data_IF_984826108533
#
_entry.id   IF_984826108533
#
_cell.length_a   1.000
_cell.length_b   1.000
_cell.length_c   1.000
_cell.angle_alpha   90.00
_cell.angle_beta   90.00
_cell.angle_gamma   90.00
#
_symmetry.space_group_name_H-M   'P 1'
#
loop_
_entity.id
_entity.type
_entity.pdbx_description
1 polymer ?
#
# COMPACT_ATOMS: atom_id res chain seq x y z
N UNK A 1 42.74 -29.06 -53.16
CA UNK A 1 41.15 -29.65 -53.25
C UNK A 1 40.77 -30.05 -51.84
N UNK A 2 40.62 -28.96 -50.71
CA UNK A 2 40.10 -29.05 -49.19
C UNK A 2 38.79 -28.27 -48.84
N UNK A 3 37.61 -28.99 -48.87
CA UNK A 3 36.79 -27.87 -48.55
C UNK A 3 36.62 -28.19 -46.95
N UNK A 4 36.42 -26.77 -46.17
CA UNK A 4 36.14 -27.45 -45.13
C UNK A 4 34.79 -27.42 -44.25
N UNK A 5 34.25 -28.75 -43.23
CA UNK A 5 33.10 -28.73 -43.15
C UNK A 5 32.78 -27.48 -42.09
N UNK A 6 31.68 -27.27 -42.13
CA UNK A 6 30.86 -26.12 -41.28
C UNK A 6 30.05 -26.72 -40.45
N UNK A 7 30.25 -27.22 -39.26
CA UNK A 7 29.67 -27.72 -37.64
C UNK A 7 28.38 -26.91 -37.32
N UNK A 8 27.22 -26.97 -37.63
CA UNK A 8 25.95 -26.53 -37.33
C UNK A 8 25.98 -26.83 -35.98
N UNK A 9 25.79 -25.97 -35.11
CA UNK A 9 26.03 -26.28 -33.57
C UNK A 9 24.19 -25.90 -33.32
N UNK A 10 23.73 -27.05 -33.01
CA UNK A 10 21.84 -26.91 -32.72
C UNK A 10 21.90 -26.52 -31.58
N UNK A 11 22.00 -25.21 -31.05
CA UNK A 11 21.55 -24.84 -29.62
C UNK A 11 20.22 -25.09 -29.67
N UNK A 12 19.97 -25.75 -28.76
CA UNK A 12 18.27 -26.55 -28.29
C UNK A 12 17.60 -25.00 -27.57
N UNK A 13 16.55 -24.48 -28.32
CA UNK A 13 15.82 -23.55 -27.48
C UNK A 13 14.87 -24.42 -26.82
N UNK A 14 15.32 -24.53 -25.58
CA UNK A 14 14.49 -25.06 -23.99
C UNK A 14 14.06 -23.15 -24.02
N UNK A 15 12.50 -23.27 -24.68
CA UNK A 15 11.72 -22.39 -24.23
C UNK A 15 11.76 -21.60 -22.89
N UNK A 16 11.71 -20.74 -22.73
CA UNK A 16 11.29 -20.23 -21.34
C UNK A 16 10.34 -21.00 -20.27
N UNK A 17 11.09 -22.34 -19.74
CA UNK A 17 9.68 -22.38 -19.03
C UNK A 17 9.03 -21.85 -18.34
N UNK A 18 8.06 -21.80 -19.00
CA UNK A 18 6.69 -21.11 -18.00
C UNK A 18 6.21 -21.63 -17.08
N UNK A 19 7.16 -20.44 -16.17
CA UNK A 19 7.02 -20.72 -14.49
C UNK A 19 5.67 -20.47 -14.34
N UNK A 20 4.69 -21.02 -14.29
CA UNK A 20 3.33 -21.06 -13.72
C UNK A 20 3.26 -20.71 -12.75
N UNK A 21 3.95 -19.64 -12.53
CA UNK A 21 4.18 -18.40 -10.99
C UNK A 21 2.58 -18.88 -10.95
N UNK A 22 2.70 -19.33 -9.26
CA UNK A 22 0.67 -19.11 -9.01
C UNK A 22 1.20 -18.07 -8.38
N UNK A 23 0.34 -16.58 -9.15
CA UNK A 23 -0.13 -15.76 -8.35
C UNK A 23 -1.33 -16.05 -7.93
N UNK A 24 -0.93 -16.32 -6.51
CA UNK A 24 -2.17 -16.95 -5.79
C UNK A 24 -2.81 -15.91 -4.80
N UNK A 25 -1.81 -14.69 -4.94
CA UNK A 25 -1.60 -13.37 -3.84
C UNK A 25 -1.51 -11.90 -4.55
N UNK A 26 -1.95 -10.93 -3.73
CA UNK A 26 -1.50 -10.08 -4.35
C UNK A 26 -0.38 -9.52 -3.98
N UNK A 27 0.63 -9.73 -2.90
CA UNK A 27 2.02 -9.86 -2.77
C UNK A 27 2.63 -9.86 -3.90
N UNK A 28 2.19 -11.02 -4.99
CA UNK A 28 2.93 -11.61 -6.39
C UNK A 28 2.41 -10.83 -7.54
N UNK A 29 1.72 -9.82 -7.05
CA UNK A 29 1.78 -9.20 -8.35
C UNK A 29 2.77 -8.33 -8.86
N UNK A 30 3.18 -8.51 -10.18
CA UNK A 30 4.22 -7.73 -11.04
C UNK A 30 3.42 -6.29 -11.23
N UNK A 31 4.53 -5.22 -11.26
CA UNK A 31 4.10 -4.01 -11.58
C UNK A 31 3.17 -3.79 -12.59
N UNK A 32 3.69 -4.51 -13.79
CA UNK A 32 2.34 -4.47 -15.14
C UNK A 32 0.76 -5.41 -14.34
N UNK A 33 1.26 -5.71 -13.62
CA UNK A 33 -0.34 -6.54 -13.39
C UNK A 33 -1.09 -5.50 -12.54
N UNK A 34 -0.27 -5.26 -11.79
CA UNK A 34 -0.72 -3.85 -10.89
C UNK A 34 -1.46 -3.06 -11.59
N UNK A 35 -0.51 -2.39 -12.97
CA UNK A 35 -1.19 -1.24 -13.32
C UNK A 35 -2.51 -1.29 -14.24
N UNK A 36 -2.50 -2.98 -14.72
CA UNK A 36 -3.58 -2.84 -15.26
C UNK A 36 -4.81 -3.15 -14.29
N UNK A 37 -4.32 -4.09 -13.50
CA UNK A 37 -6.00 -4.05 -12.41
C UNK A 37 -6.23 -2.74 -11.99
N UNK A 38 -5.56 -1.87 -11.74
CA UNK A 38 -6.12 -0.24 -11.01
C UNK A 38 -6.64 0.28 -11.98
N UNK A 39 -6.45 0.02 -13.22
CA UNK A 39 -6.97 0.85 -14.55
C UNK A 39 -8.23 0.60 -14.61
N UNK A 40 -8.91 -0.82 -14.40
CA UNK A 40 -10.28 -1.23 -13.89
C UNK A 40 -10.80 -0.51 -13.00
N UNK A 41 -9.93 -0.95 -11.84
CA UNK A 41 -10.73 0.02 -10.71
C UNK A 41 -10.51 1.35 -10.33
N UNK A 42 -9.95 2.19 -11.31
CA UNK A 42 -10.16 3.48 -11.27
C UNK A 42 -11.19 4.54 -11.76
N UNK A 43 -12.11 4.01 -12.33
CA UNK A 43 -13.56 4.94 -13.43
C UNK A 43 -14.77 4.23 -12.76
N UNK A 44 -15.05 4.19 -11.45
CA UNK A 44 -16.21 3.78 -11.26
C UNK A 44 -17.08 5.18 -11.27
N UNK A 45 -18.26 5.03 -11.88
CA UNK A 45 -19.22 6.51 -12.06
C UNK A 45 -19.71 7.07 -10.62
N UNK A 46 -20.02 8.38 -10.37
CA UNK A 46 -20.63 8.71 -9.51
C UNK A 46 -21.84 8.02 -8.51
N UNK A 47 -21.85 8.02 -7.37
CA UNK A 47 -22.60 7.26 -6.49
C UNK A 47 -24.34 8.08 -7.32
N UNK A 48 -24.43 9.25 -7.53
CA UNK A 48 -25.70 9.59 -8.36
C UNK A 48 -25.91 9.07 -9.85
N UNK A 49 -24.96 8.51 -10.60
CA UNK A 49 -25.19 8.20 -11.68
C UNK A 49 -26.10 6.66 -11.90
N UNK A 50 -26.94 6.72 -12.13
CA UNK A 50 -28.09 5.78 -12.33
C UNK A 50 -27.43 5.23 -13.24
N UNK A 51 -28.23 3.21 -13.08
CA UNK A 51 -27.71 2.28 -14.16
C UNK A 51 -28.16 2.83 -15.77
N UNK A 52 -29.13 3.36 -16.07
CA UNK A 52 -29.99 3.50 -16.91
C UNK A 52 -29.15 4.45 -17.88
N UNK A 53 -28.13 5.41 -17.22
CA UNK A 53 -27.21 6.36 -17.82
C UNK A 53 -26.33 6.29 -19.05
N UNK A 54 -25.98 7.15 -19.62
CA UNK A 54 -24.81 6.90 -20.38
C UNK A 54 -23.48 6.67 -20.00
N UNK A 55 -23.55 7.47 -19.03
CA UNK A 55 -21.97 7.63 -18.46
C UNK A 55 -22.05 6.20 -17.61
N UNK A 56 -23.29 5.10 -17.12
CA UNK A 56 -22.98 4.13 -16.28
C UNK A 56 -23.45 2.78 -17.53
N UNK A 57 -23.46 2.74 -18.89
CA UNK A 57 -23.53 2.70 -19.98
C UNK A 57 -21.53 2.71 -20.57
N UNK A 58 -20.79 3.81 -20.83
CA UNK A 58 -19.97 3.55 -21.08
C UNK A 58 -18.87 2.91 -20.36
N UNK A 59 -18.80 3.32 -18.90
CA UNK A 59 -18.41 2.37 -17.45
C UNK A 59 -18.29 1.31 -17.73
N UNK A 60 -19.49 0.09 -17.84
CA UNK A 60 -20.10 -1.05 -17.95
C UNK A 60 -19.09 -0.93 -19.63
N UNK A 61 -18.97 -1.01 -20.74
CA UNK A 61 -18.46 -1.19 -21.72
C UNK A 61 -16.15 -1.38 -21.49
N UNK A 62 -16.46 0.50 -21.00
CA UNK A 62 -14.63 -0.01 -20.97
C UNK A 62 -14.08 -0.79 -20.12
N UNK A 63 -14.62 -1.38 -18.59
CA UNK A 63 -14.23 -2.04 -18.08
C UNK A 63 -14.36 -3.85 -18.61
N UNK A 64 -15.20 -3.90 -18.79
CA UNK A 64 -15.54 -4.94 -19.87
C UNK A 64 -14.35 -5.27 -21.12
N UNK A 65 -13.88 -4.27 -21.72
CA UNK A 65 -12.76 -3.78 -22.76
C UNK A 65 -11.73 -4.52 -22.11
N UNK A 66 -11.61 -3.58 -21.08
CA UNK A 66 -10.11 -3.36 -20.42
C UNK A 66 -9.72 -4.98 -19.56
N UNK A 67 -10.99 -5.87 -18.62
CA UNK A 67 -11.29 -7.15 -18.39
C UNK A 67 -10.95 -8.21 -19.64
N UNK A 68 -11.13 -7.52 -20.29
CA UNK A 68 -10.95 -9.08 -21.82
C UNK A 68 -9.18 -8.69 -22.30
N UNK A 69 -8.63 -7.47 -22.28
CA UNK A 69 -7.48 -7.32 -22.59
C UNK A 69 -6.26 -7.97 -20.95
N UNK A 70 -7.04 -8.26 -19.85
CA UNK A 70 -6.01 -8.75 -18.63
C UNK A 70 -5.07 -9.91 -19.05
N UNK A 71 -3.93 -10.04 -18.84
CA UNK A 71 -3.55 -11.43 -19.11
C UNK A 71 -4.23 -12.49 -18.69
N UNK A 72 -4.05 -13.52 -18.87
CA UNK A 72 -4.43 -15.19 -18.41
C UNK A 72 -4.61 -15.31 -17.07
N UNK A 73 -3.67 -14.94 -16.34
CA UNK A 73 -3.44 -15.20 -14.81
C UNK A 73 -3.88 -13.98 -14.04
N UNK A 74 -4.13 -12.84 -14.16
CA UNK A 74 -5.30 -12.07 -13.77
C UNK A 74 -6.45 -11.99 -14.47
N UNK A 75 -7.10 -13.04 -14.89
CA UNK A 75 -8.69 -13.55 -15.40
C UNK A 75 -8.87 -14.98 -14.63
N UNK A 76 -10.07 -14.82 -13.96
CA UNK A 76 -10.85 -15.77 -13.58
C UNK A 76 -10.85 -17.10 -14.56
N UNK A 77 -10.84 -18.27 -14.48
CA UNK A 77 -10.72 -19.04 -15.79
C UNK A 77 -12.21 -19.16 -15.13
N UNK A 78 -13.14 -19.06 -16.83
CA UNK A 78 -14.85 -18.60 -16.92
C UNK A 78 -14.47 -20.32 -16.11
N UNK A 79 -15.89 -20.17 -15.48
CA UNK A 79 -16.73 -21.24 -15.05
C UNK A 79 -16.59 -22.24 -16.69
N UNK A 80 -16.71 -23.09 -17.02
CA UNK A 80 -16.65 -23.90 -17.73
C UNK A 80 -17.73 -24.33 -17.77
N UNK A 81 -18.97 -24.40 -18.44
CA UNK A 81 -20.76 -24.12 -18.00
C UNK A 81 -21.22 -25.35 -17.72
N UNK A 82 -20.48 -26.49 -17.31
CA UNK A 82 -20.65 -27.79 -17.18
C UNK A 82 -20.23 -28.18 -15.95
N UNK A 83 -19.83 -27.54 -14.65
CA UNK A 83 -19.49 -27.89 -13.05
C UNK A 83 -20.74 -27.87 -12.76
N UNK A 84 -21.69 -28.94 -12.59
CA UNK A 84 -22.73 -29.57 -11.31
C UNK A 84 -22.47 -29.17 -10.63
N UNK A 85 -21.82 -28.85 -10.02
CA UNK A 85 -21.18 -28.16 -8.26
C UNK A 85 -22.22 -27.35 -7.95
N UNK A 86 -24.00 -27.51 -7.55
CA UNK A 86 -24.70 -26.91 -7.35
C UNK A 86 -24.63 -27.18 -6.03
N UNK A 87 -24.03 -27.99 -5.06
CA UNK A 87 -24.50 -28.26 -3.62
C UNK A 87 -23.34 -28.05 -2.22
N UNK A 88 -22.33 -26.84 -3.10
CA UNK A 88 -21.63 -25.98 -2.02
C UNK A 88 -22.07 -25.03 -2.41
N UNK A 89 -22.97 -24.34 -1.00
CA UNK A 89 -23.10 -23.08 -0.60
C UNK A 89 -21.08 -22.48 -0.63
N UNK A 90 -20.60 -22.16 -1.14
CA UNK A 90 -19.23 -22.03 -0.60
C UNK A 90 -19.63 -20.66 0.18
N UNK A 91 -19.62 -19.97 1.71
CA UNK A 91 -19.86 -18.81 2.06
C UNK A 91 -18.72 -18.30 1.78
N UNK A 92 -18.29 -17.65 1.03
CA UNK A 92 -17.05 -16.92 0.13
C UNK A 92 -17.72 -15.49 0.30
N UNK A 93 -17.30 -14.74 1.38
CA UNK A 93 -18.34 -13.37 0.75
C UNK A 93 -17.35 -12.89 -0.14
N UNK A 94 -16.82 -12.85 -1.11
CA UNK A 94 -15.91 -12.58 -2.11
C UNK A 94 -16.80 -12.97 -3.52
N UNK A 95 -18.37 -12.07 -3.20
CA UNK A 95 -19.59 -12.55 -4.53
C UNK A 95 -18.69 -10.86 -5.60
N UNK A 96 -18.43 -11.71 -6.53
CA UNK A 96 -18.39 -10.66 -7.78
C UNK A 96 -19.81 -10.45 -8.65
N UNK A 97 -19.69 -9.45 -8.92
CA UNK A 97 -21.31 -8.80 -9.98
C UNK A 97 -20.79 -9.37 -11.53
N UNK A 98 -21.96 -9.85 -12.00
CA UNK A 98 -21.51 -10.30 -13.32
C UNK A 98 -20.47 -9.41 -13.96
N UNK A 99 -20.38 -8.00 -13.51
CA UNK A 99 -19.62 -7.41 -14.67
C UNK A 99 -18.30 -7.82 -14.29
N UNK A 100 -17.75 -8.05 -12.82
CA UNK A 100 -16.32 -8.29 -12.35
C UNK A 100 -15.99 -9.80 -12.04
N UNK A 101 -17.03 -10.34 -12.70
CA UNK A 101 -16.72 -12.08 -12.25
C UNK A 101 -15.97 -12.56 -12.96
N UNK A 102 -15.31 -12.03 -14.12
CA UNK A 102 -14.07 -12.33 -14.59
C UNK A 102 -12.37 -12.03 -13.61
N UNK A 103 -12.82 -10.95 -12.79
CA UNK A 103 -11.39 -11.01 -11.95
C UNK A 103 -11.13 -11.80 -11.10
N UNK A 104 -9.87 -11.89 -10.39
CA UNK A 104 -9.47 -12.70 -9.44
C UNK A 104 -10.12 -12.52 -8.21
N UNK A 105 -11.02 -12.97 -7.40
CA UNK A 105 -12.17 -12.61 -6.27
C UNK A 105 -10.92 -12.76 -4.90
N UNK A 106 -9.91 -13.37 -4.87
CA UNK A 106 -9.55 -13.40 -3.89
C UNK A 106 -8.45 -12.49 -3.92
N UNK A 107 -7.62 -12.35 -5.15
CA UNK A 107 -6.95 -10.66 -5.12
C UNK A 107 -7.48 -9.90 -4.45
N UNK A 108 -8.71 -9.18 -5.16
CA UNK A 108 -9.60 -8.15 -4.76
C UNK A 108 -9.83 -8.23 -2.98
N UNK A 109 -10.30 -9.35 -2.81
CA UNK A 109 -10.66 -9.37 -1.05
C UNK A 109 -8.92 -8.94 -0.76
N UNK A 110 -8.21 -9.44 -1.22
CA UNK A 110 -6.48 -9.64 -0.22
C UNK A 110 -6.12 -7.27 -0.45
N UNK A 111 -6.89 -7.10 -1.28
CA UNK A 111 -6.95 -5.29 -1.48
C UNK A 111 -7.63 -4.85 -0.42
N UNK A 112 -8.81 -5.33 -0.96
CA UNK A 112 -10.24 -4.25 -0.20
C UNK A 112 -9.85 -4.43 1.65
N UNK A 113 -9.61 -5.60 1.78
CA UNK A 113 -8.54 -6.13 3.31
C UNK A 113 -7.42 -5.44 3.89
N UNK A 114 -6.66 -4.90 2.72
CA UNK A 114 -5.67 -4.07 3.31
C UNK A 114 -6.42 -2.86 3.26
N UNK A 115 -7.08 -2.44 2.55
CA UNK A 115 -7.23 -0.72 2.70
C UNK A 115 -8.57 -1.26 3.56
N UNK A 116 -9.29 -1.57 3.92
CA UNK A 116 -10.18 -1.94 5.10
C UNK A 116 -9.33 -2.17 6.66
N UNK A 117 -8.34 -2.72 6.67
CA UNK A 117 -7.52 -2.61 7.73
C UNK A 117 -6.45 -1.22 8.16
N UNK A 118 -6.52 -0.61 7.03
CA UNK A 118 -5.71 0.50 7.37
C UNK A 118 -6.69 1.66 7.30
N UNK A 119 -7.59 1.73 7.19
CA UNK A 119 -8.87 2.98 7.07
C UNK A 119 -9.46 2.63 8.75
N UNK A 120 -9.29 1.17 8.76
CA UNK A 120 -10.39 1.09 10.52
C UNK A 120 -9.39 1.12 11.61
N UNK A 121 -8.17 0.42 11.51
CA UNK A 121 -7.75 0.10 12.38
C UNK A 121 -6.84 1.12 12.70
N UNK A 122 -5.68 1.10 11.68
CA UNK A 122 -4.28 1.21 11.84
C UNK A 122 -4.00 2.68 11.82
N UNK A 123 -4.70 3.33 10.54
CA UNK A 123 -4.81 4.87 10.53
C UNK A 123 -5.11 5.95 11.62
N UNK A 124 -6.47 5.70 12.66
CA UNK A 124 -7.11 5.97 13.82
C UNK A 124 -6.00 5.62 14.91
N UNK A 125 -5.57 4.48 14.77
CA UNK A 125 -5.12 4.06 16.26
C UNK A 125 -3.80 5.50 16.44
N UNK A 126 -3.01 5.04 15.12
CA UNK A 126 -1.65 6.16 14.64
C UNK A 126 -2.21 7.20 14.94
N UNK A 127 -3.08 7.97 14.10
CA UNK A 127 -3.74 9.14 14.55
C UNK A 127 -4.09 9.63 16.38
N UNK A 128 -4.16 8.85 16.88
CA UNK A 128 -4.69 8.77 18.60
C UNK A 128 -3.49 9.21 19.38
N UNK A 129 -2.21 8.43 18.78
CA UNK A 129 -1.09 8.38 19.31
C UNK A 129 -0.21 9.89 18.99
N UNK A 130 -0.64 10.28 17.69
CA UNK A 130 0.10 11.52 17.31
C UNK A 130 -0.70 12.84 18.21
N UNK A 131 -2.40 12.32 17.81
CA UNK A 131 -2.86 14.02 18.36
C UNK A 131 -2.67 14.14 20.40
N UNK A 132 -2.52 13.07 20.95
CA UNK A 132 -2.33 12.99 22.13
C UNK A 132 -1.37 13.75 22.93
N UNK A 133 -0.18 13.81 21.66
CA UNK A 133 0.93 14.50 21.65
C UNK A 133 0.99 15.81 21.53
N UNK A 134 0.08 16.52 21.14
CA UNK A 134 -0.05 17.77 20.45
C UNK A 134 -1.11 18.21 19.16
N UNK A 135 -1.39 19.24 18.84
CA UNK A 135 -2.52 19.63 18.23
C UNK A 135 -1.65 19.24 16.61
N UNK A 136 -2.21 18.46 15.48
CA UNK A 136 -2.28 18.31 13.99
C UNK A 136 -2.45 19.44 13.60
N UNK A 137 -1.28 19.96 12.31
CA UNK A 137 -1.40 20.72 11.39
C UNK A 137 -2.78 20.49 11.03
N UNK A 138 -3.47 21.73 10.85
CA UNK A 138 -5.58 21.33 10.08
C UNK A 138 -5.47 20.96 9.05
N UNK A 139 -4.71 21.21 7.84
CA UNK A 139 -4.55 20.91 6.58
C UNK A 139 -4.16 18.95 6.76
N UNK A 140 -3.52 18.47 7.39
CA UNK A 140 -3.08 17.35 7.39
C UNK A 140 -4.12 16.69 7.64
N UNK A 141 -5.08 16.98 9.21
CA UNK A 141 -6.09 16.80 9.64
C UNK A 141 -7.28 16.89 8.89
N UNK A 142 -7.11 17.57 7.82
CA UNK A 142 -8.48 17.27 6.82
C UNK A 142 -8.11 16.68 5.85
N UNK A 143 -6.74 16.53 5.39
CA UNK A 143 -6.48 15.14 4.19
C UNK A 143 -6.62 14.00 5.03
N UNK A 144 -6.76 13.70 6.00
CA UNK A 144 -7.02 12.57 6.30
C UNK A 144 -8.66 11.84 6.98
N UNK A 145 -9.34 12.65 7.11
CA UNK A 145 -10.45 12.87 7.72
C UNK A 145 -11.58 12.69 6.35
N UNK A 146 -11.02 12.56 5.26
CA UNK A 146 -11.54 12.13 3.87
C UNK A 146 -11.60 10.44 3.82
N UNK A 147 -10.79 10.14 4.28
CA UNK A 147 -10.58 8.49 4.94
C UNK A 147 -12.15 7.85 4.98
N UNK A 148 -12.73 8.30 6.19
CA UNK A 148 -13.87 7.79 7.07
C UNK A 148 -15.24 8.28 6.27
N UNK A 149 -15.27 9.03 5.47
CA UNK A 149 -16.51 9.34 4.63
C UNK A 149 -16.49 8.36 3.37
N UNK A 150 -15.82 8.52 2.72
CA UNK A 150 -15.47 7.36 1.37
C UNK A 150 -15.55 5.79 1.55
N UNK A 151 -15.03 5.45 3.00
CA UNK A 151 -15.57 4.06 3.60
C UNK A 151 -16.83 3.74 3.68
N UNK A 152 -17.23 5.00 4.48
CA UNK A 152 -18.83 5.00 5.02
C UNK A 152 -19.59 4.72 3.13
N UNK A 153 -19.08 5.58 2.57
CA UNK A 153 -20.12 5.30 1.21
C UNK A 153 -20.03 4.08 0.45
N UNK A 154 -18.88 3.72 0.39
CA UNK A 154 -18.47 2.48 -0.31
C UNK A 154 -19.49 1.24 0.49
N UNK A 155 -19.65 1.41 1.71
CA UNK A 155 -20.28 0.15 2.85
C UNK A 155 -22.32 1.02 2.12
N UNK A 156 -22.40 1.83 2.05
CA UNK A 156 -23.84 2.55 1.99
C UNK A 156 -24.24 1.92 0.67
N UNK A 157 -23.60 2.10 -0.92
CA UNK A 157 -23.80 1.76 -2.11
C UNK A 157 -23.86 0.71 -2.40
N UNK A 158 -23.54 -0.49 -1.49
CA UNK A 158 -23.45 -2.12 -1.75
C UNK A 158 -24.31 -2.95 -1.24
N UNK A 159 -25.30 -2.57 -0.39
CA UNK A 159 -26.28 -3.02 0.51
C UNK A 159 -25.29 -4.04 1.39
N UNK A 160 -26.41 -5.86 1.78
CA UNK A 160 -25.44 -6.83 2.41
C UNK A 160 -24.65 -7.52 1.94
N UNK A 161 -24.42 -7.53 0.31
CA UNK A 161 -23.39 -8.38 -0.35
C UNK A 161 -22.47 -7.83 -1.42
N UNK A 162 -21.74 -6.63 -1.19
CA UNK A 162 -21.45 -5.85 -1.87
C UNK A 162 -20.33 -6.56 -3.15
N UNK A 163 -20.27 -6.21 -4.14
CA UNK A 163 -19.27 -6.74 -4.93
C UNK A 163 -17.84 -5.94 -4.80
N UNK A 164 -16.75 -6.63 -4.33
CA UNK A 164 -15.31 -6.21 -3.78
C UNK A 164 -15.20 -5.40 -4.78
N UNK A 165 -14.91 -5.88 -6.13
CA UNK A 165 -14.05 -4.88 -7.36
C UNK A 165 -15.32 -3.34 -7.37
N UNK A 166 -16.90 -3.46 -6.80
CA UNK A 166 -17.40 -2.26 -6.89
C UNK A 166 -16.72 -1.15 -5.77
N UNK A 167 -16.26 -2.09 -4.65
CA UNK A 167 -15.97 -0.86 -3.50
C UNK A 167 -14.89 -0.56 -4.16
N UNK A 168 -13.68 -1.34 -4.56
CA UNK A 168 -12.48 -0.76 -4.93
C UNK A 168 -12.68 0.40 -5.78
N UNK A 169 -13.59 -0.02 -6.70
CA UNK A 169 -13.37 1.08 -8.24
C UNK A 169 -14.11 2.35 -7.53
N UNK A 170 -15.10 2.10 -6.60
CA UNK A 170 -15.71 3.65 -6.03
C UNK A 170 -14.41 4.07 -5.07
N UNK A 171 -12.92 3.42 -3.89
CA UNK A 171 -12.15 3.96 -3.56
C UNK A 171 -11.31 4.12 -4.72
N UNK A 172 -11.28 4.03 -5.79
CA UNK A 172 -9.98 3.83 -6.74
C UNK A 172 -10.91 5.51 -7.84
N UNK A 173 -11.87 5.74 -7.87
CA UNK A 173 -12.22 7.39 -8.21
C UNK A 173 -12.11 8.17 -7.39
N UNK A 174 -11.98 8.02 -6.41
CA UNK A 174 -12.13 9.24 -5.17
C UNK A 174 -10.19 9.45 -5.04
N UNK A 175 -9.91 10.95 -5.45
CA UNK A 175 -8.39 11.43 -5.56
C UNK A 175 -7.73 11.31 -4.38
N UNK A 176 -8.75 11.78 -3.19
CA UNK A 176 -8.30 12.63 -1.75
C UNK A 176 -8.46 12.11 -0.86
N UNK A 177 -9.41 10.27 -1.00
CA UNK A 177 -9.33 8.91 -0.73
C UNK A 177 -7.59 8.05 -1.23
N UNK A 178 -7.24 8.07 -1.93
CA UNK A 178 -5.85 8.10 -2.64
C UNK A 178 -4.98 8.57 -1.99
N UNK A 179 -4.81 9.57 -1.73
CA UNK A 179 -3.93 10.78 -1.35
C UNK A 179 -3.89 10.50 -0.04
N UNK A 180 -4.74 10.39 0.58
CA UNK A 180 -4.89 9.99 2.04
C UNK A 180 -4.18 9.26 2.43
N UNK A 181 -4.54 8.45 2.02
CA UNK A 181 -4.43 6.60 1.69
C UNK A 181 -2.27 6.55 2.04
N UNK A 182 -2.13 7.26 1.05
CA UNK A 182 -0.86 7.19 0.44
C UNK A 182 -0.32 8.00 1.44
N UNK A 183 -0.34 9.30 2.61
CA UNK A 183 -0.02 9.71 3.34
C UNK A 183 -0.03 9.55 4.36
N UNK A 184 -0.74 8.43 5.35
CA UNK A 184 -1.14 7.84 6.23
C UNK A 184 -0.03 6.11 6.47
N UNK A 185 -0.38 5.64 5.20
CA UNK A 185 0.79 4.66 4.70
C UNK A 185 2.42 5.26 4.87
N UNK A 186 2.68 5.73 3.93
CA UNK A 186 4.00 6.68 3.99
C UNK A 186 4.29 6.85 6.04
N UNK A 187 3.91 7.46 6.23
CA UNK A 187 4.04 8.22 7.80
C UNK A 187 4.32 7.11 8.44
N UNK A 188 3.50 5.64 8.68
CA UNK A 188 3.84 4.72 9.13
C UNK A 188 5.10 3.54 8.50
N UNK A 189 5.19 3.85 7.93
CA UNK A 189 6.56 3.02 7.17
C UNK A 189 7.74 3.07 7.51
N UNK A 190 8.52 2.38 8.12
CA UNK A 190 9.62 2.56 8.38
C UNK A 190 11.14 3.04 7.27
N UNK A 191 12.16 3.83 7.63
CA UNK A 191 12.40 4.65 6.53
C UNK A 191 13.40 3.83 5.63
N UNK A 192 13.95 2.62 5.91
CA UNK A 192 15.03 1.83 5.65
C UNK A 192 14.25 0.71 3.91
N UNK A 193 12.41 0.42 4.16
CA UNK A 193 11.86 -0.54 3.61
C UNK A 193 11.02 1.05 2.49
N UNK A 194 11.09 1.78 2.60
CA UNK A 194 10.92 3.26 1.68
C UNK A 194 11.65 3.41 0.72
N UNK A 195 13.10 2.87 0.94
CA UNK A 195 14.09 3.22 0.12
C UNK A 195 14.46 2.72 -0.55
N UNK A 196 13.78 0.95 -0.17
CA UNK A 196 14.13 -0.47 -0.97
C UNK A 196 12.94 0.07 -2.31
N UNK A 197 11.96 1.03 -2.54
CA UNK A 197 11.10 0.45 -3.48
C UNK A 197 9.89 -0.72 -3.55
N UNK A 198 10.03 -1.34 -3.21
CA UNK A 198 9.43 -2.85 -2.98
C UNK A 198 8.29 -2.91 -2.07
N UNK A 199 7.48 -1.73 -1.75
CA UNK A 199 6.39 -2.48 -1.34
C UNK A 199 5.12 -2.14 -2.10
N UNK A 200 4.83 -3.44 -2.52
CA UNK A 200 3.36 -3.64 -3.52
C UNK A 200 2.13 -3.07 -3.31
N UNK A 201 2.20 -2.68 -1.89
CA UNK A 201 0.87 -1.86 -0.88
C UNK A 201 1.28 -0.26 -2.04
N UNK A 202 2.38 0.24 -1.98
CA UNK A 202 2.68 2.08 -2.51
C UNK A 202 2.76 1.67 -4.04
N UNK A 203 3.61 0.25 -4.49
CA UNK A 203 3.26 0.69 -6.12
C UNK A 203 1.50 0.49 -6.19
N UNK A 204 1.16 0.01 -5.46
CA UNK A 204 -0.36 -0.39 -5.93
C UNK A 204 -0.99 1.22 -5.35
N UNK A 205 -1.04 1.71 -4.66
CA UNK A 205 -1.22 3.19 -5.00
C UNK A 205 -0.98 4.08 -6.04
N UNK A 206 0.17 4.25 -6.28
CA UNK A 206 1.12 4.60 -7.14
C UNK A 206 0.72 4.63 -7.98
N UNK A 207 0.26 3.38 -8.86
CA UNK A 207 -0.41 3.10 -10.00
C UNK A 207 -1.82 3.18 -10.29
N UNK A 208 -2.36 3.59 -9.18
CA UNK A 208 -3.81 3.38 -8.75
C UNK A 208 -3.77 5.65 -9.02
N UNK A 209 -3.50 6.53 -8.41
CA UNK A 209 -2.95 7.50 -8.66
C UNK A 209 -2.73 8.00 -9.96
N UNK A 210 -1.56 7.22 -10.91
CA UNK A 210 -1.67 7.59 -12.29
C UNK A 210 -2.61 7.24 -13.00
N UNK A 211 -3.77 5.99 -12.99
CA UNK A 211 -4.43 6.10 -13.46
C UNK A 211 -5.07 6.85 -13.30
N UNK A 212 -6.06 7.94 -12.17
CA UNK A 212 -6.53 8.48 -12.03
C UNK A 212 -6.46 9.92 -12.42
N UNK A 213 -4.96 9.69 -12.85
CA UNK A 213 -4.37 11.23 -13.31
C UNK A 213 -4.68 11.83 -14.97
N UNK A 214 -5.33 12.68 -15.45
CA UNK A 214 -4.93 12.50 -17.07
C UNK A 214 -3.18 13.04 -17.43
N UNK A 215 -3.04 13.47 -16.52
CA UNK A 215 -1.42 14.53 -17.14
C UNK A 215 -0.28 13.96 -15.83
N UNK A 216 0.78 13.58 -16.00
CA UNK A 216 1.88 12.80 -15.55
C UNK A 216 2.19 14.38 -14.60
N UNK A 217 1.75 15.75 -15.10
CA UNK A 217 2.76 16.45 -14.02
C UNK A 217 1.49 16.60 -12.78
N UNK A 218 0.19 16.52 -13.26
CA UNK A 218 -0.32 16.01 -11.54
C UNK A 218 -0.04 14.99 -10.91
N UNK A 219 0.24 14.07 -11.29
CA UNK A 219 0.09 12.99 -11.25
C UNK A 219 1.54 12.72 -10.29
N UNK A 220 2.57 13.81 -10.51
CA UNK A 220 3.79 13.66 -10.09
C UNK A 220 3.89 14.51 -8.56
N UNK A 221 2.70 15.97 -8.88
CA UNK A 221 2.39 16.86 -7.80
C UNK A 221 1.84 15.93 -6.85
N UNK A 222 0.94 14.95 -6.81
CA UNK A 222 0.07 14.74 -5.84
C UNK A 222 1.26 13.30 -5.02
N UNK A 223 2.21 12.89 -5.91
CA UNK A 223 3.02 11.97 -5.48
C UNK A 223 3.94 12.98 -4.87
N UNK A 224 4.61 14.23 -4.94
CA UNK A 224 5.17 14.80 -4.34
C UNK A 224 4.46 15.39 -2.88
N UNK A 225 3.22 16.07 -3.04
CA UNK A 225 2.75 16.33 -2.00
C UNK A 225 2.47 15.31 -1.00
N UNK A 226 1.54 14.59 -1.36
CA UNK A 226 1.35 13.28 -0.25
C UNK A 226 2.90 12.43 0.12
N UNK A 227 3.86 12.41 -0.44
CA UNK A 227 5.17 12.18 0.17
C UNK A 227 5.87 13.36 1.43
N UNK A 228 5.72 14.66 0.91
CA UNK A 228 5.72 15.54 2.12
C UNK A 228 4.41 15.23 2.97
N UNK A 229 3.74 15.57 2.88
CA UNK A 229 2.84 15.12 4.38
C UNK A 229 2.90 13.73 4.96
N UNK A 230 3.12 13.14 4.47
CA UNK A 230 3.42 11.40 4.97
C UNK A 230 5.05 11.47 5.89
N UNK A 231 5.89 12.56 5.56
CA UNK A 231 6.96 12.72 6.32
C UNK A 231 6.92 13.61 7.35
N UNK A 232 5.52 14.46 7.15
CA UNK A 232 5.61 15.44 8.35
C UNK A 232 4.73 15.06 9.75
N UNK A 233 4.27 13.89 8.96
CA UNK A 233 3.06 12.81 10.00
C UNK A 233 3.79 12.40 10.69
N UNK A 234 5.02 11.63 9.95
CA UNK A 234 6.30 11.32 10.67
C UNK A 234 6.85 11.47 11.72
N UNK A 235 7.44 12.53 11.48
CA UNK A 235 8.34 13.46 12.42
C UNK A 235 7.27 13.86 13.49
N UNK A 236 6.13 13.85 13.17
CA UNK A 236 4.85 14.52 14.54
C UNK A 236 4.94 13.27 15.22
N UNK A 237 4.50 11.93 14.80
CA UNK A 237 4.80 10.91 15.45
C UNK A 237 5.75 10.31 16.22
N UNK A 238 7.23 10.70 15.80
CA UNK A 238 8.48 10.43 16.26
C UNK A 238 8.37 11.29 17.44
N UNK A 239 7.88 12.94 17.26
CA UNK A 239 7.84 13.52 18.48
C UNK A 239 7.45 13.50 19.23
N UNK A 240 5.99 13.15 19.15
CA UNK A 240 5.09 12.59 19.99
C UNK A 240 5.77 11.49 20.93
N UNK A 241 6.27 10.45 20.24
CA UNK A 241 7.02 9.40 20.94
C UNK A 241 8.13 9.56 21.89
N UNK A 242 8.85 10.47 22.12
CA UNK A 242 9.66 11.16 22.50
C UNK A 242 9.58 11.72 23.86
N UNK A 243 8.10 12.81 23.23
CA UNK A 243 7.39 13.60 24.68
C UNK A 243 7.02 12.33 25.52
N UNK A 244 6.33 11.45 25.20
CA UNK A 244 5.68 10.13 26.04
C UNK A 244 7.04 9.75 27.11
N UNK A 245 7.87 9.23 26.19
CA UNK A 245 9.22 8.50 27.13
C UNK A 245 9.67 9.46 28.02
N UNK A 246 9.70 10.90 28.12
CA UNK A 246 9.98 11.79 28.55
C UNK A 246 8.94 11.73 29.99
N UNK A 247 8.15 11.26 29.60
CA UNK A 247 6.90 11.57 31.23
C UNK A 247 7.12 10.27 31.53
N UNK A 248 7.66 9.52 31.65
CA UNK A 248 7.76 8.04 32.48
C UNK A 248 8.93 7.58 32.50
N UNK A 249 9.63 8.47 32.64
CA UNK A 249 11.38 7.71 33.34
C UNK A 249 11.49 6.60 33.68
N UNK A 250 12.07 5.71 33.43
CA UNK A 250 11.71 4.12 34.13
C UNK A 250 12.09 4.71 35.20
N UNK A 251 11.41 4.59 36.35
CA UNK A 251 12.06 4.55 38.10
C UNK A 251 12.79 3.40 37.87
N UNK A 252 14.16 3.76 37.58
CA UNK A 252 15.48 2.65 37.85
C UNK A 252 14.75 1.25 38.45
N UNK A 253 14.85 0.28 37.20
CA UNK A 253 15.26 -0.97 37.87
C UNK A 253 16.82 -0.83 38.35
N UNK A 254 16.54 -0.74 39.92
CA UNK A 254 18.05 -0.89 40.04
C UNK A 254 18.56 -2.55 39.69
N UNK A 255 19.53 -2.25 39.22
CA UNK A 255 20.30 -3.07 38.61
C UNK A 255 20.79 -3.78 40.36
N UNK A 256 20.24 -4.31 41.41
CA UNK A 256 20.70 -4.95 42.76
C UNK A 256 21.77 -5.47 42.25
N UNK A 257 22.76 -5.37 42.37
CA UNK A 257 24.20 -5.99 42.59
C UNK A 257 24.19 -7.05 43.57
N UNK A 258 24.72 -8.61 42.31
CA UNK A 258 24.61 -9.76 42.91
C UNK A 258 25.46 -9.37 44.39
N UNK A 259 24.95 -10.34 45.77
CA UNK A 259 25.87 -10.39 46.22
C UNK A 259 26.84 -11.95 45.55
N UNK A 260 27.91 -11.94 46.04
CA UNK A 260 29.54 -12.92 45.77
C UNK A 260 28.42 -13.96 46.51
N UNK A 261 28.09 -15.25 45.37
CA UNK A 261 28.74 -16.47 46.62
C UNK A 261 29.76 -18.24 45.66
N UNK A 262 30.43 -18.31 45.99
CA UNK A 262 31.33 -19.16 45.82
C UNK A 262 31.31 -20.43 45.51
N UNK A 263 31.76 -21.46 44.56
CA UNK A 263 32.06 -22.62 44.80
C UNK A 263 30.84 -23.47 43.67
N UNK A 264 31.94 -24.55 42.90
CA UNK A 264 31.06 -25.63 42.84
C UNK A 264 31.84 -26.05 41.11
N UNK A 265 33.25 -26.52 41.11
CA UNK A 265 33.75 -27.54 40.02
C UNK A 265 33.26 -28.53 39.93
N UNK A 266 32.93 -29.00 38.74
CA UNK A 266 33.38 -30.41 37.99
C UNK A 266 33.87 -30.45 37.01
N UNK A 267 35.02 -31.40 36.46
CA UNK A 267 35.46 -31.16 35.14
C UNK A 267 34.37 -32.18 34.53
N UNK A 268 34.17 -32.47 32.98
CA UNK A 268 33.63 -33.32 32.09
C UNK A 268 33.73 -32.91 30.36
N UNK A 269 35.06 -33.60 30.34
CA UNK A 269 35.97 -33.73 29.00
C UNK A 269 34.75 -34.62 28.44
N UNK A 270 34.15 -34.28 26.82
CA UNK A 270 33.75 -35.15 25.70
C UNK A 270 34.02 -34.24 24.33
N UNK A 271 34.83 -35.10 23.67
CA UNK A 271 35.37 -34.52 22.65
C UNK A 271 34.43 -35.00 21.14
N UNK A 272 35.16 -34.10 19.99
CA UNK A 272 34.35 -34.48 18.60
C UNK A 272 32.92 -34.40 17.76
N UNK A 273 33.17 -33.08 16.72
CA UNK A 273 32.89 -33.46 15.99
C UNK A 273 31.94 -32.75 14.79
N UNK A 274 31.78 -32.13 14.55
CA UNK A 274 30.69 -32.21 13.00
C UNK A 274 31.41 -30.20 12.54
N UNK A 275 31.92 -30.76 11.57
CA UNK A 275 31.86 -29.77 10.47
C UNK A 275 30.78 -29.07 9.93
N UNK A 276 30.47 -27.20 10.48
CA UNK A 276 29.51 -27.28 9.67
C UNK A 276 29.98 -25.54 8.65
N UNK A 277 29.82 -25.74 7.34
CA UNK A 277 30.04 -24.15 6.56
C UNK A 277 29.52 -23.19 6.73
N UNK A 278 30.37 -22.29 6.52
CA UNK A 278 29.62 -20.69 6.31
C UNK A 278 28.33 -20.03 7.03
N UNK A 279 29.34 -19.26 8.09
CA UNK A 279 28.81 -18.24 8.79
C UNK A 279 29.07 -16.82 7.46
N UNK A 280 27.72 -16.70 7.06
CA UNK A 280 27.93 -15.21 5.83
C UNK A 280 28.07 -14.02 7.42
N UNK A 281 29.24 -13.35 7.83
CA UNK A 281 29.56 -12.19 8.04
C UNK A 281 28.83 -11.22 7.51
N UNK A 282 27.50 -10.60 8.12
CA UNK A 282 27.46 -9.41 7.39
C UNK A 282 27.36 -8.45 8.41
N UNK A 283 29.49 -7.59 7.38
CA UNK A 283 29.30 -6.70 7.77
C UNK A 283 28.12 -5.49 8.47
N UNK A 284 27.57 -5.32 9.22
CA UNK A 284 26.93 -3.80 9.48
C UNK A 284 27.67 -2.85 9.35
N UNK A 285 28.22 -2.28 8.33
CA UNK A 285 28.77 -0.94 7.97
C UNK A 285 27.54 0.03 8.77
N UNK A 286 27.08 0.48 9.74
CA UNK A 286 26.22 1.84 10.30
C UNK A 286 27.10 2.83 9.82
N UNK A 287 26.66 3.62 8.44
CA UNK A 287 26.98 4.64 8.02
C UNK A 287 25.94 5.56 9.47
N UNK A 288 27.06 6.14 10.60
CA UNK A 288 26.47 7.16 11.43
C UNK A 288 26.00 8.47 10.44
N UNK A 289 24.75 8.67 10.25
CA UNK A 289 24.04 9.82 9.50
C UNK A 289 24.04 10.41 11.28
N UNK A 290 25.13 11.27 11.40
CA UNK A 290 25.29 12.55 12.22
C UNK A 290 24.74 14.03 11.00
N UNK A 291 23.54 14.05 11.24
CA UNK A 291 23.14 14.96 10.37
C UNK A 291 21.78 15.92 10.46
N UNK A 292 21.26 15.38 11.74
CA UNK A 292 19.41 15.30 12.18
C UNK A 292 19.61 16.96 12.76
N UNK A 293 19.97 18.16 11.93
CA UNK A 293 19.62 19.36 12.63
C UNK A 293 17.96 19.05 13.29
N UNK A 294 18.34 19.77 14.50
CA UNK A 294 16.78 19.89 15.57
C UNK A 294 15.97 20.65 14.82
N UNK A 295 14.89 20.18 14.31
CA UNK A 295 13.93 21.26 13.91
C UNK A 295 13.26 22.04 15.06
N UNK A 296 13.77 23.43 15.45
CA UNK A 296 13.10 24.03 16.39
C UNK A 296 11.75 24.14 16.43
N UNK A 297 10.61 24.62 17.42
CA UNK A 297 9.46 25.09 16.97
C UNK A 297 9.04 26.30 16.28
N UNK A 298 10.03 27.19 16.22
CA UNK A 298 10.31 28.30 15.46
C UNK A 298 10.60 28.62 13.74
N UNK A 299 11.46 27.05 13.27
CA UNK A 299 11.15 26.75 12.08
C UNK A 299 9.50 25.64 11.99
N UNK A 300 9.11 24.91 12.75
CA UNK A 300 7.87 24.63 12.80
C UNK A 300 7.05 25.49 12.13
N UNK A 301 7.11 26.55 12.98
CA UNK A 301 5.84 27.67 12.76
C UNK A 301 6.20 29.02 11.86
N UNK A 302 7.51 29.11 10.91
CA UNK A 302 7.98 29.56 9.59
C UNK A 302 7.56 28.99 8.62
N UNK A 303 7.54 27.26 8.90
CA UNK A 303 7.47 26.64 7.62
C UNK A 303 5.69 26.46 7.32
N UNK A 304 5.01 26.72 8.33
CA UNK A 304 3.34 26.44 8.17
C UNK A 304 3.14 27.71 7.73
N UNK A 305 4.02 29.17 8.39
CA UNK A 305 3.29 30.33 7.51
C UNK A 305 3.40 30.54 5.70
N UNK A 306 4.85 29.75 6.10
CA UNK A 306 5.09 29.79 4.47
C UNK A 306 4.29 28.87 3.29
N UNK A 307 3.95 27.71 4.12
CA UNK A 307 3.15 27.10 2.89
C UNK A 307 1.66 27.56 2.93
N UNK A 308 1.03 28.47 4.16
CA UNK A 308 -0.26 28.88 4.29
C UNK A 308 -0.20 29.68 2.81
N UNK A 309 0.68 30.58 2.77
CA UNK A 309 1.52 31.54 1.59
C UNK A 309 0.81 30.89 0.17
N UNK A 310 1.43 29.23 0.17
CA UNK A 310 1.94 28.97 -0.88
C UNK A 310 0.11 28.30 -1.38
N UNK A 311 -0.44 28.34 -0.42
CA UNK A 311 -2.30 27.48 -0.64
C UNK A 311 -3.38 28.62 -1.00
N UNK A 312 -3.05 30.27 -1.04
CA UNK A 312 -3.54 31.09 -1.34
C UNK A 312 -3.90 31.08 -2.89
N UNK A 313 -2.69 30.95 -3.56
CA UNK A 313 -2.78 31.00 -5.26
C UNK A 313 -4.14 29.73 -5.87
N UNK A 314 -4.19 28.47 -5.12
CA UNK A 314 -4.85 27.41 -5.23
C UNK A 314 -6.33 27.64 -5.18
N UNK A 315 -6.82 28.92 -4.77
CA UNK A 315 -8.06 28.29 -3.96
C UNK A 315 -9.05 29.34 -5.27
N UNK A 316 -9.80 28.21 -6.20
CA UNK A 316 -10.52 28.69 -7.40
C UNK A 316 -11.65 29.70 -6.97
N UNK A 317 -11.64 30.97 -7.63
CA UNK A 317 -12.30 32.05 -7.34
C UNK A 317 -13.79 31.48 -7.11
N UNK A 318 -14.03 32.01 -6.22
CA UNK A 318 -15.60 32.18 -5.82
C UNK A 318 -17.01 32.00 -6.87
N UNK A 319 -16.12 32.89 -7.90
CA UNK A 319 -17.20 33.14 -8.49
C UNK A 319 -18.24 32.61 -9.76
N UNK A 320 -17.73 31.47 -9.82
CA UNK A 320 -18.18 30.34 -10.96
C UNK A 320 -19.48 29.87 -10.97
N UNK A 321 -19.95 29.96 -9.59
CA UNK A 321 -21.26 29.29 -9.14
C UNK A 321 -22.51 30.58 -8.68
N UNK A 322 -22.47 31.12 -9.48
CA UNK A 322 -23.80 32.61 -9.38
C UNK A 322 -23.85 33.17 -10.97
#
# INVERSE_FOLDING_TARGET
METPMSSTSTTGLLGPQEQHHHYRSYHNLSPSDIHALTQILSHAPGADVGPNSSIYSSYVRITKEQIKALPAHLRSPKPHSLSLSRLHKSKDNNKLCQLHSALPPKILWEILNFIKTEVEEKVPAYLRSVTSAGPMRANLKSELDKLAPMWLLCQRLHGADPCTACILAQIGSGRDALVALRIALLARWRSGRVADGNSTRLVFLEAWIENLCEHARQTKEILDKSSELGRVLKELAKSAKRLGEAKHPQAGSGSSAGTEDAGGSSVGQCQDGQDHPESRSRSSSVSSFEGGSQVTKKDAEAWAEEYQRLLDPMRPPSSIYE
#
